data_IF_040375113531
#
_entry.id   IF_040375113531
#
_cell.length_a   1.000
_cell.length_b   1.000
_cell.length_c   1.000
_cell.angle_alpha   90.00
_cell.angle_beta   90.00
_cell.angle_gamma   90.00
#
_symmetry.space_group_name_H-M   'P 1'
#
loop_
_entity.id
_entity.type
_entity.pdbx_description
1 polymer ?
#
# COMPACT_ATOMS: atom_id res chain seq x y z
N UNK A 1 3.57 17.74 7.08
CA UNK A 1 4.36 16.61 6.48
C UNK A 1 5.33 17.18 5.43
N UNK A 2 6.36 16.61 5.19
CA UNK A 2 7.40 16.10 5.13
C UNK A 2 7.48 15.88 3.53
N UNK A 3 7.40 16.49 2.85
CA UNK A 3 8.01 16.49 1.11
C UNK A 3 9.64 15.04 1.22
N UNK A 4 9.29 13.79 0.29
CA UNK A 4 9.93 13.16 0.03
C UNK A 4 10.44 13.07 -1.11
N UNK A 5 11.83 13.60 -1.38
CA UNK A 5 12.66 13.29 -3.16
C UNK A 5 11.91 11.72 -3.33
N UNK A 6 12.09 11.45 -4.44
CA UNK A 6 12.22 10.50 -5.11
C UNK A 6 11.82 10.35 -6.42
N UNK A 7 12.88 9.58 -7.18
CA UNK A 7 12.63 9.54 -8.82
C UNK A 7 11.36 8.68 -8.81
N UNK A 8 11.42 9.91 -10.03
CA UNK A 8 9.64 9.97 -10.97
C UNK A 8 10.31 9.15 -12.39
N UNK A 9 11.02 9.60 -12.88
CA UNK A 9 11.65 9.21 -14.25
C UNK A 9 13.26 8.69 -14.33
N UNK A 10 14.29 8.35 -15.31
CA UNK A 10 15.29 8.02 -14.84
C UNK A 10 15.96 9.19 -15.02
N UNK A 11 17.06 9.34 -14.05
CA UNK A 11 18.01 11.01 -13.50
C UNK A 11 16.56 11.99 -13.39
N UNK A 12 15.64 11.84 -12.97
CA UNK A 12 14.51 12.77 -13.01
C UNK A 12 13.68 12.92 -11.09
N UNK A 13 13.85 13.56 -10.25
CA UNK A 13 13.60 13.55 -9.17
C UNK A 13 12.16 14.61 -8.80
N UNK A 14 11.57 14.28 -8.39
CA UNK A 14 10.44 15.32 -7.85
C UNK A 14 9.96 14.88 -6.13
N UNK A 15 9.39 15.55 -5.68
CA UNK A 15 9.37 15.72 -4.14
C UNK A 15 7.97 15.34 -4.03
N UNK A 16 6.90 14.79 -2.75
CA UNK A 16 5.59 14.37 -2.87
C UNK A 16 5.60 14.10 -1.57
N UNK A 17 4.13 14.29 -1.14
CA UNK A 17 3.97 13.57 0.68
C UNK A 17 3.58 12.52 0.61
N UNK A 18 4.00 11.93 -0.44
CA UNK A 18 3.77 10.12 -0.20
C UNK A 18 4.89 9.46 -0.58
N UNK A 19 5.43 8.49 -0.31
CA UNK A 19 6.36 7.71 -0.36
C UNK A 19 5.83 6.40 -0.82
N UNK A 20 4.94 6.22 -2.39
CA UNK A 20 4.81 3.93 -2.31
C UNK A 20 5.80 2.84 -2.23
N UNK A 21 5.24 2.82 -1.51
CA UNK A 21 5.93 1.17 -1.04
C UNK A 21 6.07 0.35 -2.09
N UNK A 22 7.68 0.53 -2.95
CA UNK A 22 7.56 0.07 -4.09
C UNK A 22 9.06 -0.26 -4.39
N UNK A 23 9.94 -1.09 -4.63
CA UNK A 23 11.12 -1.33 -4.58
C UNK A 23 11.56 -1.74 -6.45
N UNK A 24 12.32 -0.68 -7.19
CA UNK A 24 12.73 -1.46 -8.83
C UNK A 24 14.48 -1.90 -8.87
N UNK A 25 14.36 -3.53 -8.80
CA UNK A 25 15.84 -3.60 -9.02
C UNK A 25 16.35 -3.86 -10.65
N UNK A 26 16.87 -2.93 -10.92
CA UNK A 26 17.24 -2.56 -11.99
C UNK A 26 17.86 -3.80 -12.77
N UNK A 27 17.96 -4.86 -14.02
CA UNK A 27 18.78 -5.27 -14.39
C UNK A 27 20.40 -4.74 -14.54
N UNK A 28 21.52 -5.62 -14.58
CA UNK A 28 22.94 -4.88 -14.42
C UNK A 28 22.56 -3.98 -15.62
N UNK A 29 22.55 -4.17 -16.60
CA UNK A 29 22.76 -2.97 -17.95
C UNK A 29 21.45 -1.97 -18.67
N UNK A 30 20.34 -2.82 -17.51
CA UNK A 30 18.85 -1.61 -18.01
C UNK A 30 19.04 -0.56 -18.09
N UNK A 31 19.44 -0.03 -16.26
CA UNK A 31 19.97 1.63 -16.12
C UNK A 31 20.92 1.60 -15.77
N UNK A 32 21.17 2.88 -16.02
CA UNK A 32 22.59 3.44 -15.44
C UNK A 32 22.45 3.33 -14.02
N UNK A 33 23.54 2.91 -12.66
CA UNK A 33 22.96 3.47 -11.51
C UNK A 33 22.91 5.08 -10.85
N UNK A 34 23.56 5.86 -12.04
CA UNK A 34 23.60 7.26 -11.79
C UNK A 34 21.93 7.82 -12.19
N UNK A 35 20.99 6.90 -12.48
CA UNK A 35 19.24 7.09 -12.81
C UNK A 35 18.52 6.64 -11.79
N UNK A 36 19.07 6.22 -10.89
CA UNK A 36 18.00 6.57 -9.26
C UNK A 36 18.66 7.59 -8.33
N UNK A 37 19.97 8.21 -8.52
CA UNK A 37 20.67 9.25 -7.87
C UNK A 37 19.75 10.16 -7.21
N UNK A 38 19.73 10.22 -5.99
CA UNK A 38 18.72 11.52 -5.11
C UNK A 38 19.68 12.48 -4.20
N UNK A 39 19.17 13.51 -3.99
CA UNK A 39 19.90 14.48 -3.82
C UNK A 39 20.78 14.09 -2.53
N UNK A 40 21.14 12.84 -1.79
CA UNK A 40 21.58 12.55 -0.62
C UNK A 40 22.93 11.72 -1.48
N UNK A 41 22.49 11.59 -2.44
CA UNK A 41 23.60 10.03 -2.93
C UNK A 41 25.12 10.99 -3.55
N UNK A 42 25.95 10.71 -3.47
CA UNK A 42 27.35 10.78 -4.04
C UNK A 42 27.46 9.82 -5.27
N UNK A 43 27.45 8.11 -4.85
CA UNK A 43 27.86 7.73 -6.13
C UNK A 43 26.79 6.47 -5.78
N UNK A 44 25.94 6.23 -6.54
CA UNK A 44 24.99 5.37 -6.29
C UNK A 44 25.49 4.11 -6.48
N UNK A 45 26.11 3.13 -5.84
CA UNK A 45 26.70 1.17 -6.68
C UNK A 45 25.62 0.60 -7.43
N UNK A 46 24.66 0.66 -7.37
CA UNK A 46 23.11 -0.34 -8.57
C UNK A 46 21.93 0.58 -8.70
N UNK A 47 21.28 0.52 -9.62
CA UNK A 47 20.11 0.72 -10.28
C UNK A 47 19.42 0.38 -9.46
N UNK A 48 18.72 0.74 -8.11
CA UNK A 48 17.73 0.67 -7.08
C UNK A 48 16.58 2.01 -6.92
N UNK A 49 15.45 1.59 -7.49
CA UNK A 49 14.40 2.74 -7.24
C UNK A 49 13.48 2.76 -6.06
N UNK A 50 13.59 3.52 -5.39
CA UNK A 50 12.27 3.58 -4.66
C UNK A 50 11.44 4.29 -4.65
N UNK A 51 9.52 3.93 -4.48
CA UNK A 51 8.98 4.69 -4.88
C UNK A 51 8.12 5.15 -6.31
N UNK A 52 7.67 5.98 -6.31
CA UNK A 52 6.97 6.31 -7.82
C UNK A 52 7.63 5.82 -9.06
N UNK A 53 8.82 6.16 -9.35
CA UNK A 53 9.36 5.62 -10.65
C UNK A 53 9.24 3.99 -10.22
N UNK A 54 9.88 3.33 -9.32
CA UNK A 54 9.59 1.87 -8.80
C UNK A 54 8.51 1.02 -9.59
N UNK A 55 7.51 2.16 -8.89
CA UNK A 55 6.11 0.86 -9.10
C UNK A 55 6.10 1.33 -10.72
N UNK A 56 5.86 2.65 -11.31
CA UNK A 56 5.58 2.67 -12.59
C UNK A 56 6.40 1.40 -13.41
N UNK A 57 7.62 1.85 -12.89
CA UNK A 57 8.16 0.63 -13.97
C UNK A 57 8.04 -0.45 -13.86
N UNK A 58 7.65 -1.39 -12.77
CA UNK A 58 6.89 -2.60 -11.85
C UNK A 58 6.17 -2.98 -12.76
N UNK A 59 5.34 -1.90 -13.79
CA UNK A 59 4.81 -2.24 -13.97
C UNK A 59 4.76 -2.78 -15.68
N UNK A 60 5.58 -2.37 -16.29
CA UNK A 60 6.71 -3.06 -17.49
C UNK A 60 7.54 -4.27 -17.32
N UNK A 61 7.52 -4.85 -16.10
CA UNK A 61 8.53 -5.09 -15.75
C UNK A 61 8.63 -6.01 -14.56
N UNK A 62 6.70 -6.70 -13.93
CA UNK A 62 7.14 -7.31 -12.75
C UNK A 62 7.42 -8.15 -12.34
N UNK A 63 8.56 -8.73 -12.87
CA UNK A 63 9.22 -9.40 -11.86
C UNK A 63 10.92 -8.90 -11.21
N UNK A 64 10.55 -7.65 -11.25
CA UNK A 64 11.61 -6.91 -10.95
C UNK A 64 11.09 -5.89 -9.78
N UNK A 65 10.04 -6.07 -9.54
CA UNK A 65 9.32 -5.05 -8.55
C UNK A 65 9.24 -5.74 -7.44
N UNK A 66 9.62 -4.99 -6.21
CA UNK A 66 8.58 -5.69 -4.70
C UNK A 66 7.80 -4.13 -4.45
N UNK A 67 6.59 -4.98 -4.29
CA UNK A 67 5.92 -4.26 -3.56
C UNK A 67 5.27 -4.17 -2.61
N UNK A 68 4.33 -3.83 -1.63
CA UNK A 68 3.79 -4.06 0.00
C UNK A 68 4.76 -4.82 0.76
N UNK A 69 6.09 -4.40 0.92
CA UNK A 69 7.20 -5.67 1.45
C UNK A 69 6.61 -5.46 3.00
N UNK A 70 6.06 -4.93 3.79
CA UNK A 70 5.24 -4.95 4.81
C UNK A 70 4.26 -5.95 5.34
N UNK A 71 3.64 -5.98 3.78
CA UNK A 71 2.53 -7.01 4.24
C UNK A 71 3.02 -8.49 4.36
N UNK A 72 4.17 -8.68 3.56
CA UNK A 72 4.93 -9.94 3.51
C UNK A 72 5.41 -10.55 4.90
N UNK A 73 5.80 -9.26 5.64
CA UNK A 73 6.11 -9.40 6.96
C UNK A 73 5.04 -10.63 7.79
N UNK A 74 4.17 -10.45 7.56
CA UNK A 74 2.88 -11.13 8.13
C UNK A 74 2.56 -12.23 7.41
N UNK A 75 2.95 -12.53 6.28
CA UNK A 75 2.64 -13.70 5.67
C UNK A 75 3.49 -15.79 6.23
N UNK A 76 2.76 -15.97 7.38
CA UNK A 76 3.10 -17.08 7.76
C UNK A 76 3.24 -18.16 6.55
N UNK A 77 3.21 -18.40 5.71
CA UNK A 77 3.53 -19.63 4.40
C UNK A 77 4.49 -19.52 3.88
N UNK A 78 6.09 -18.44 4.35
CA UNK A 78 7.01 -18.18 3.50
C UNK A 78 7.91 -17.60 4.64
N UNK A 79 9.24 -18.04 4.22
CA UNK A 79 10.30 -18.28 5.05
C UNK A 79 10.68 -15.64 4.94
N UNK A 80 10.01 -15.25 6.20
CA UNK A 80 10.19 -14.43 5.92
C UNK A 80 11.59 -13.27 5.83
N UNK A 81 12.88 -14.21 6.78
CA UNK A 81 13.96 -13.58 6.61
C UNK A 81 14.94 -13.91 5.17
N UNK A 82 14.17 -15.03 3.91
CA UNK A 82 15.26 -15.58 2.94
C UNK A 82 14.73 -14.19 1.91
N UNK A 83 15.76 -14.57 1.13
CA UNK A 83 16.26 -13.47 0.08
C UNK A 83 14.77 -14.41 -1.49
N UNK A 84 13.31 -13.91 -0.46
CA UNK A 84 12.31 -14.21 -1.62
C UNK A 84 11.67 -13.24 -2.80
N UNK A 85 12.04 -11.47 -2.57
CA UNK A 85 11.26 -11.21 -3.56
C UNK A 85 12.14 -10.12 -4.36
N UNK A 86 11.83 -9.78 -5.77
CA UNK A 86 10.51 -9.74 -6.00
C UNK A 86 9.99 -11.73 -6.32
N UNK A 87 9.09 -11.60 -5.84
CA UNK A 87 8.28 -12.88 -5.86
C UNK A 87 7.94 -13.25 -7.67
N UNK A 88 8.13 -14.74 -7.54
CA UNK A 88 9.07 -15.28 -9.49
C UNK A 88 9.89 -14.30 -9.91
N UNK A 89 10.47 -13.59 -9.68
CA UNK A 89 11.56 -12.81 -10.38
C UNK A 89 12.38 -13.96 -11.15
N UNK A 90 13.13 -13.03 -12.15
CA UNK A 90 13.77 -13.69 -13.13
C UNK A 90 15.44 -14.35 -12.79
N UNK A 91 15.73 -15.05 -12.85
CA UNK A 91 17.09 -15.85 -12.20
C UNK A 91 17.77 -14.45 -11.81
N UNK A 92 18.43 -13.44 -13.02
CA UNK A 92 19.73 -12.50 -13.64
C UNK A 92 19.20 -11.24 -12.14
N UNK A 93 18.23 -11.52 -11.35
CA UNK A 93 17.61 -10.44 -10.34
C UNK A 93 18.21 -10.83 -9.05
N UNK A 94 18.72 -9.90 -8.32
CA UNK A 94 18.84 -9.99 -6.66
C UNK A 94 17.77 -10.17 -5.95
N UNK A 95 17.48 -11.45 -5.31
CA UNK A 95 16.39 -11.69 -4.68
C UNK A 95 16.85 -10.09 -3.07
N UNK A 96 16.10 -9.83 -2.64
CA UNK A 96 15.88 -9.34 -0.92
C UNK A 96 15.36 -10.59 -0.34
N UNK A 97 15.07 -10.21 0.72
CA UNK A 97 13.97 -10.60 2.17
C UNK A 97 13.15 -9.75 2.27
N UNK A 98 11.75 -9.82 2.90
CA UNK A 98 11.01 -9.00 3.37
C UNK A 98 11.35 -7.81 4.30
N UNK A 99 12.64 -8.05 5.07
CA UNK A 99 12.32 -7.87 5.77
C UNK A 99 13.81 -6.38 5.15
N UNK A 100 14.82 -6.86 4.62
CA UNK A 100 15.59 -6.03 3.65
C UNK A 100 14.46 -5.33 2.82
N UNK A 101 13.80 -5.44 2.11
CA UNK A 101 13.20 -4.72 1.25
C UNK A 101 12.21 -3.51 2.16
N UNK A 102 11.34 -3.64 3.24
CA UNK A 102 11.52 -3.00 3.99
C UNK A 102 12.15 -1.66 4.62
N UNK A 103 13.65 -2.73 5.19
CA UNK A 103 14.40 -1.86 5.09
C UNK A 103 14.79 -0.74 4.43
N UNK A 104 14.59 -0.80 3.15
CA UNK A 104 15.42 -0.21 2.32
C UNK A 104 14.50 1.32 1.93
N UNK A 105 12.84 0.98 2.31
CA UNK A 105 11.79 2.14 2.01
C UNK A 105 12.30 2.67 3.19
N UNK A 106 12.68 2.22 4.39
CA UNK A 106 12.72 3.03 5.91
C UNK A 106 13.95 4.06 5.91
N UNK A 107 14.82 3.51 5.25
CA UNK A 107 16.01 4.22 4.65
C UNK A 107 16.20 5.22 3.97
N UNK A 108 15.24 5.20 3.11
CA UNK A 108 14.84 6.15 2.22
C UNK A 108 14.11 7.34 2.93
N UNK A 109 13.15 7.12 3.62
CA UNK A 109 12.79 8.00 4.61
C UNK A 109 13.55 9.24 5.53
N UNK A 110 14.27 8.00 6.25
CA UNK A 110 15.69 8.25 7.26
C UNK A 110 16.07 9.47 6.61
N UNK A 111 16.68 9.23 5.14
CA UNK A 111 17.78 10.10 4.25
C UNK A 111 17.22 11.33 3.43
N UNK A 112 15.71 11.09 3.20
CA UNK A 112 14.69 12.18 3.21
C UNK A 112 14.87 13.44 4.03
N UNK A 113 14.14 13.16 5.63
CA UNK A 113 14.11 13.73 6.80
C UNK A 113 15.51 14.75 7.02
N UNK A 114 16.93 13.26 7.09
CA UNK A 114 17.98 14.13 7.09
C UNK A 114 18.28 15.64 6.14
N UNK A 115 17.84 15.34 4.80
CA UNK A 115 18.18 15.54 4.04
C UNK A 115 17.52 17.31 4.11
N UNK A 116 16.31 17.00 4.57
CA UNK A 116 15.50 18.06 4.46
C UNK A 116 16.10 18.68 6.03
N UNK A 117 16.19 18.47 6.99
CA UNK A 117 16.33 19.02 8.59
C UNK A 117 17.74 18.93 8.67
N UNK A 118 18.91 18.21 8.16
CA UNK A 118 20.42 18.42 8.22
C UNK A 118 20.08 17.46 10.20
N UNK A 119 19.12 17.28 10.97
CA UNK A 119 19.02 15.52 11.72
C UNK A 119 18.89 14.29 11.25
N UNK A 120 19.55 13.45 11.60
CA UNK A 120 19.48 12.33 11.82
C UNK A 120 18.23 11.65 12.12
N UNK A 121 17.21 11.17 11.48
CA UNK A 121 15.87 10.47 11.75
C UNK A 121 15.83 9.44 13.40
N UNK A 122 17.16 8.67 13.20
CA UNK A 122 17.67 8.10 14.12
C UNK A 122 17.71 8.43 15.48
N UNK A 123 18.01 9.57 15.42
CA UNK A 123 17.90 10.28 16.74
C UNK A 123 16.77 10.85 16.78
N UNK A 124 15.87 10.56 17.18
CA UNK A 124 14.85 11.75 16.76
C UNK A 124 13.77 10.48 17.93
N UNK A 125 12.93 10.48 18.66
CA UNK A 125 11.71 10.05 18.88
C UNK A 125 10.68 9.55 17.67
N UNK A 126 11.07 8.05 17.11
CA UNK A 126 10.82 7.71 16.38
C UNK A 126 9.47 7.05 16.73
N UNK A 127 8.11 7.02 15.71
CA UNK A 127 7.38 5.45 16.14
C UNK A 127 6.99 5.30 14.38
N UNK A 128 6.76 4.11 14.35
CA UNK A 128 6.54 3.22 13.03
C UNK A 128 5.53 2.29 13.46
N UNK A 129 3.74 3.06 12.83
CA UNK A 129 2.66 2.54 12.57
C UNK A 129 3.29 0.74 11.95
N UNK A 130 2.21 0.14 12.83
CA UNK A 130 2.06 -1.60 12.04
C UNK A 130 0.53 -1.71 12.07
N UNK A 131 0.04 -2.64 11.45
CA UNK A 131 -1.33 -3.35 11.67
C UNK A 131 -1.55 -3.80 12.88
N UNK A 132 -3.01 -3.23 13.35
CA UNK A 132 -3.28 -4.20 14.96
C UNK A 132 -2.57 -5.97 14.66
N UNK A 133 -3.24 -6.22 13.72
CA UNK A 133 -3.50 -7.65 13.04
C UNK A 133 -1.51 -8.38 13.35
N UNK A 134 -0.84 -7.82 12.84
CA UNK A 134 1.01 -8.13 13.39
C UNK A 134 0.72 -9.06 14.16
N UNK A 135 1.20 -10.22 13.85
CA UNK A 135 1.76 -11.11 15.14
C UNK A 135 3.27 -10.77 15.67
N UNK A 136 3.94 -11.38 17.37
CA UNK A 136 4.44 -10.59 17.46
C UNK A 136 5.86 -11.24 17.01
N UNK A 137 5.96 -12.28 15.43
CA UNK A 137 6.90 -12.13 14.60
C UNK A 137 7.69 -11.32 13.84
N UNK A 138 5.96 -10.89 13.27
CA UNK A 138 5.82 -9.61 12.30
C UNK A 138 6.45 -8.66 12.98
N UNK A 139 6.06 -8.17 14.12
CA UNK A 139 6.77 -6.51 14.75
C UNK A 139 7.86 -7.13 14.98
N UNK A 140 8.76 -8.04 15.67
CA UNK A 140 9.89 -8.44 15.79
C UNK A 140 10.82 -7.66 14.74
N UNK A 141 10.31 -8.39 13.19
CA UNK A 141 10.77 -8.42 11.47
C UNK A 141 11.01 -7.01 11.59
N UNK A 142 9.31 -6.43 12.04
CA UNK A 142 9.76 -4.61 11.61
C UNK A 142 10.44 -3.65 12.39
N UNK A 143 10.89 -4.14 13.79
CA UNK A 143 12.00 -3.44 14.22
C UNK A 143 13.15 -3.95 13.99
N UNK A 144 13.55 -5.35 13.46
CA UNK A 144 14.59 -5.65 12.86
C UNK A 144 15.12 -4.62 10.88
N UNK A 145 13.71 -4.71 10.62
CA UNK A 145 13.77 -3.78 9.61
C UNK A 145 14.19 -2.05 9.57
N UNK A 146 13.92 -1.82 10.67
CA UNK A 146 13.72 -0.16 11.43
C UNK A 146 15.45 -0.50 11.92
N UNK A 147 15.95 -0.98 13.00
CA UNK A 147 17.31 -1.24 12.85
C UNK A 147 18.14 -1.15 12.06
N UNK A 148 17.59 -2.13 10.90
CA UNK A 148 18.70 -2.22 9.51
C UNK A 148 18.65 -0.84 8.31
N UNK A 149 17.75 -0.06 8.53
CA UNK A 149 17.90 1.51 8.62
C UNK A 149 18.04 2.44 9.15
N UNK A 150 19.18 1.86 9.94
CA UNK A 150 19.36 2.94 11.44
C UNK A 150 18.51 3.88 12.25
N UNK A 151 17.20 2.90 12.28
CA UNK A 151 16.31 3.70 13.04
C UNK A 151 15.77 2.67 14.33
N UNK A 152 17.06 2.20 14.92
CA UNK A 152 16.89 1.36 16.08
C UNK A 152 16.20 1.60 17.67
N UNK A 153 15.94 2.89 17.75
CA UNK A 153 15.20 3.39 18.42
C UNK A 153 13.69 3.28 18.14
N UNK A 154 12.93 2.92 16.92
CA UNK A 154 11.81 3.45 16.62
C UNK A 154 10.71 2.58 17.56
N UNK A 155 9.76 3.02 18.10
CA UNK A 155 8.46 2.10 18.91
C UNK A 155 7.20 2.13 17.70
N UNK A 156 6.78 1.05 18.21
CA UNK A 156 5.90 0.17 17.23
C UNK A 156 4.23 1.15 18.13
N UNK A 157 3.84 1.17 16.97
CA UNK A 157 2.26 1.82 17.60
C UNK A 157 1.48 0.75 16.51
N UNK A 158 0.28 0.82 16.87
CA UNK A 158 -0.77 0.36 16.27
C UNK A 158 -1.29 1.14 14.84
N UNK A 159 -1.69 0.92 13.94
CA UNK A 159 -2.10 2.11 12.90
C UNK A 159 -3.52 2.16 13.44
N UNK A 160 -4.55 1.23 13.78
CA UNK A 160 -5.79 1.96 14.27
C UNK A 160 -5.33 2.99 15.36
N UNK A 161 -5.12 2.85 16.14
CA UNK A 161 -4.41 3.85 17.40
C UNK A 161 -4.14 5.15 17.36
N UNK A 162 -3.30 5.18 15.94
CA UNK A 162 -2.58 5.99 15.23
C UNK A 162 -3.51 7.10 14.38
N UNK A 163 -4.60 6.09 13.98
CA UNK A 163 -5.60 7.02 13.46
C UNK A 163 -6.46 7.54 14.31
N UNK A 164 -6.77 7.20 14.99
CA UNK A 164 -7.82 7.04 16.77
C UNK A 164 -7.00 8.59 17.00
N UNK A 165 -5.51 8.94 17.40
CA UNK A 165 -5.08 10.05 18.21
C UNK A 165 -5.00 11.14 17.05
N UNK A 166 -4.72 10.62 15.71
CA UNK A 166 -4.67 11.86 14.77
C UNK A 166 -6.09 12.55 14.99
N UNK A 167 -7.18 11.49 14.79
CA UNK A 167 -8.68 12.14 15.16
C UNK A 167 -8.53 13.06 16.22
N UNK A 168 -8.52 12.24 17.77
CA UNK A 168 -8.81 13.16 18.88
C UNK A 168 -7.66 14.37 18.91
N UNK A 169 -6.20 14.54 18.11
CA UNK A 169 -5.50 15.46 17.71
C UNK A 169 -6.63 16.85 17.03
N UNK A 170 -7.08 16.37 15.72
CA UNK A 170 -7.58 16.96 15.13
C UNK A 170 -8.67 17.79 15.77
N UNK A 171 -9.59 17.07 16.58
CA UNK A 171 -10.59 17.35 17.12
C UNK A 171 -10.72 17.89 18.39
N UNK A 172 -9.44 18.00 19.16
CA UNK A 172 -8.80 18.63 20.46
C UNK A 172 -10.13 19.73 20.89
N UNK A 173 -10.22 20.98 19.72
CA UNK A 173 -11.07 21.85 20.64
C UNK A 173 -12.95 21.55 20.73
N UNK A 174 -12.87 20.56 20.25
CA UNK A 174 -14.56 19.97 20.03
C UNK A 174 -14.88 18.62 20.68
N UNK A 175 -13.82 17.99 21.27
CA UNK A 175 -13.51 16.42 21.61
C UNK A 175 -14.86 16.12 22.15
N UNK A 176 -14.74 16.80 23.45
CA UNK A 176 -15.71 16.84 24.62
C UNK A 176 -17.75 16.66 23.85
N UNK A 177 -17.52 17.62 22.69
CA UNK A 177 -18.67 17.35 22.10
C UNK A 177 -19.01 16.39 20.97
N UNK A 178 -17.80 15.88 19.80
CA UNK A 178 -18.02 15.43 19.30
C UNK A 178 -17.79 13.49 19.57
N UNK A 179 -17.64 13.24 21.28
CA UNK A 179 -17.65 12.18 21.63
C UNK A 179 -18.98 12.11 22.82
N UNK A 180 -19.42 12.93 22.60
CA UNK A 180 -20.51 13.30 23.72
C UNK A 180 -21.83 11.67 23.35
N UNK A 181 -22.03 10.87 24.29
CA UNK A 181 -22.31 10.09 24.31
C UNK A 181 -21.77 8.72 23.44
N UNK A 182 -20.45 9.02 23.44
CA UNK A 182 -20.09 7.75 22.62
C UNK A 182 -19.31 7.45 23.45
N UNK A 183 -19.33 5.59 23.14
CA UNK A 183 -18.97 4.39 24.39
C UNK A 183 -18.13 3.61 23.75
N UNK A 184 -17.65 3.90 22.15
CA UNK A 184 -17.31 2.87 21.49
C UNK A 184 -17.18 3.84 20.06
N UNK A 185 -15.78 3.22 19.44
CA UNK A 185 -15.59 3.82 18.57
C UNK A 185 -14.93 2.47 17.51
N UNK A 186 -15.45 2.31 16.48
CA UNK A 186 -14.97 1.36 15.37
C UNK A 186 -14.04 1.82 14.47
N UNK A 187 -12.74 1.31 14.79
CA UNK A 187 -11.55 2.24 13.44
C UNK A 187 -11.67 1.00 12.42
N UNK A 188 -11.69 1.82 11.80
CA UNK A 188 -12.04 0.91 10.33
C UNK A 188 -10.71 1.39 9.10
N UNK A 189 -9.47 0.27 9.33
CA UNK A 189 -8.11 0.67 8.63
C UNK A 189 -8.60 -0.07 7.33
N UNK A 190 -8.42 0.48 5.73
CA UNK A 190 -8.60 -0.25 4.33
C UNK A 190 -7.24 0.43 3.96
N UNK A 191 -6.41 -0.67 4.28
CA UNK A 191 -4.83 -0.54 3.30
C UNK A 191 -4.47 -0.84 1.62
N UNK A 192 -3.88 -0.77 1.62
CA UNK A 192 -3.59 -1.16 -0.04
C UNK A 192 -3.71 -2.60 -0.25
N UNK A 193 -3.59 -3.13 0.76
CA UNK A 193 -3.00 -5.09 0.69
C UNK A 193 -4.26 -5.89 1.77
N UNK A 194 -4.74 -4.80 3.24
CA UNK A 194 -5.01 -5.36 4.08
C UNK A 194 -6.36 -4.53 4.36
N UNK A 195 -7.39 -5.29 5.46
CA UNK A 195 -8.44 -4.49 5.84
C UNK A 195 -8.41 -4.43 7.53
N UNK A 196 -8.22 -3.77 8.73
CA UNK A 196 -7.91 -4.20 9.72
C UNK A 196 -8.95 -3.49 10.39
N UNK A 197 -9.47 -4.14 11.34
CA UNK A 197 -11.21 -3.39 11.94
C UNK A 197 -10.82 -3.53 14.24
N UNK A 198 -10.90 -1.97 14.37
CA UNK A 198 -10.34 -2.33 15.58
C UNK A 198 -11.35 -1.45 16.17
N UNK A 199 -12.10 -1.83 17.47
CA UNK A 199 -13.08 -1.76 18.54
C UNK A 199 -12.36 -1.11 19.89
N UNK A 200 -12.91 0.32 19.74
CA UNK A 200 -12.19 0.91 20.94
C UNK A 200 -13.45 1.52 21.91
N UNK A 201 -13.29 1.09 23.10
CA UNK A 201 -14.18 1.88 24.27
C UNK A 201 -13.41 2.65 24.88
N UNK A 202 -14.72 4.26 24.65
CA UNK A 202 -13.98 5.62 24.96
C UNK A 202 -14.95 5.91 26.32
N UNK A 203 -14.16 6.77 27.25
CA UNK A 203 -14.40 6.92 28.40
C UNK A 203 -14.32 8.62 28.55
N UNK A 204 -15.12 8.83 28.59
CA UNK A 204 -14.90 11.07 29.09
C UNK A 204 -14.79 10.93 30.58
N UNK A 205 -13.58 11.70 30.79
CA UNK A 205 -13.42 12.04 32.08
C UNK A 205 -14.28 13.22 32.90
N UNK A 206 -14.94 12.61 34.27
CA UNK A 206 -15.50 13.13 34.53
C UNK A 206 -15.18 14.73 35.35
N UNK A 207 -14.08 15.08 34.96
CA UNK A 207 -13.45 16.58 35.20
C UNK A 207 -13.02 17.11 33.87
N UNK A 208 -13.56 18.40 33.51
CA UNK A 208 -13.38 19.51 32.01
C UNK A 208 -11.62 19.24 32.24
N UNK A 209 -10.98 19.31 31.14
CA UNK A 209 -9.60 19.06 30.63
C UNK A 209 -9.08 18.15 30.84
N UNK A 210 -9.25 17.12 31.39
CA UNK A 210 -8.75 15.95 31.18
C UNK A 210 -8.65 15.29 30.20
N UNK A 211 -8.20 14.09 29.78
CA UNK A 211 -8.33 13.80 28.06
C UNK A 211 -8.89 11.90 28.14
N UNK A 212 -9.67 11.97 27.47
CA UNK A 212 -10.10 10.69 27.04
C UNK A 212 -9.55 9.52 27.41
N UNK A 213 -10.11 8.50 28.01
CA UNK A 213 -9.25 7.33 28.05
C UNK A 213 -9.97 5.81 27.30
N UNK A 214 -8.92 5.52 26.70
CA UNK A 214 -9.63 5.42 25.54
C UNK A 214 -8.80 3.63 25.83
N UNK A 215 -9.50 2.53 25.83
CA UNK A 215 -8.72 0.77 25.69
C UNK A 215 -9.69 0.41 24.59
N UNK A 216 -8.43 -0.37 23.99
CA UNK A 216 -8.92 -1.64 23.13
C UNK A 216 -9.99 -2.62 23.58
N UNK A 217 -10.42 -2.92 23.36
CA UNK A 217 -11.55 -3.86 23.65
C UNK A 217 -11.69 -4.97 22.63
N UNK A 218 -11.27 -4.82 21.39
CA UNK A 218 -11.06 -5.79 20.48
C UNK A 218 -10.70 -5.46 19.24
N UNK A 219 -9.79 -6.40 18.18
CA UNK A 219 -9.56 -6.66 17.04
C UNK A 219 -10.09 -7.57 16.06
N UNK A 220 -10.41 -7.37 15.09
CA UNK A 220 -11.10 -7.80 13.80
C UNK A 220 -9.85 -9.58 13.43
N UNK A 221 -10.79 -10.14 12.43
CA UNK A 221 -9.48 -10.99 11.82
C UNK A 221 -8.67 -10.38 10.83
N UNK A 222 -7.76 -10.87 10.80
CA UNK A 222 -6.65 -9.96 10.00
C UNK A 222 -7.09 -10.15 8.26
N UNK A 223 -7.37 -9.25 7.24
CA UNK A 223 -7.88 -9.47 6.12
C UNK A 223 -7.10 -9.05 5.31
N UNK A 224 -6.78 -9.78 4.47
CA UNK A 224 -5.76 -9.75 3.34
C UNK A 224 -6.71 -9.90 2.09
N UNK A 225 -7.58 -8.52 2.11
CA UNK A 225 -8.36 -7.62 1.09
C UNK A 225 -8.29 -6.18 1.39
N UNK A 226 -7.61 -5.49 0.49
CA UNK A 226 -7.59 -3.77 0.38
C UNK A 226 -7.37 -3.19 -1.12
N UNK A 227 -7.16 -2.21 -1.58
CA UNK A 227 -7.25 -1.39 -2.36
C UNK A 227 -6.48 -2.26 -3.56
N UNK A 228 -5.76 -2.93 -3.55
CA UNK A 228 -5.32 -4.02 -4.16
C UNK A 228 -5.71 -4.94 -5.09
N UNK A 229 -6.63 -5.66 -4.35
CA UNK A 229 -8.34 -6.39 -4.54
C UNK A 229 -9.03 -5.90 -5.68
N UNK A 230 -9.12 -4.40 -4.80
CA UNK A 230 -10.50 -4.13 -5.53
C UNK A 230 -9.50 -3.62 -7.29
N UNK A 231 -8.54 -3.10 -7.12
CA UNK A 231 -7.51 -2.95 -8.80
C UNK A 231 -8.05 -4.12 -9.26
N UNK A 232 -7.17 -5.22 -8.93
CA UNK A 232 -7.75 -6.45 -9.32
C UNK A 232 -8.97 -7.06 -9.66
N UNK A 233 -10.04 -6.63 -9.31
CA UNK A 233 -11.07 -6.91 -9.74
C UNK A 233 -11.89 -5.84 -10.61
N UNK A 234 -11.79 -4.47 -10.70
CA UNK A 234 -11.79 -3.72 -11.96
C UNK A 234 -10.77 -3.87 -13.28
N UNK A 235 -9.62 -4.60 -13.00
CA UNK A 235 -8.84 -5.45 -13.96
C UNK A 235 -9.29 -6.29 -14.63
N UNK A 236 -9.67 -7.18 -13.93
CA UNK A 236 -10.83 -8.35 -14.93
C UNK A 236 -11.61 -8.18 -14.81
N UNK A 237 -12.76 -7.00 -14.85
CA UNK A 237 -13.36 -6.60 -15.39
C UNK A 237 -13.75 -6.05 -16.63
N UNK A 238 -12.36 -5.09 -16.80
CA UNK A 238 -11.65 -4.43 -17.59
C UNK A 238 -11.76 -5.76 -18.86
N UNK A 239 -10.44 -6.39 -18.36
CA UNK A 239 -9.44 -7.40 -19.53
C UNK A 239 -10.74 -8.18 -19.73
N UNK A 240 -12.38 -8.72 -19.30
CA UNK A 240 -13.41 -9.03 -20.04
C UNK A 240 -13.84 -8.75 -21.18
N UNK A 241 -13.85 -7.12 -21.10
CA UNK A 241 -14.70 -6.57 -21.76
C UNK A 241 -13.39 -6.05 -23.41
N UNK A 242 -12.10 -5.75 -22.99
CA UNK A 242 -11.06 -5.68 -24.31
C UNK A 242 -10.79 -7.27 -24.66
N UNK A 243 -10.90 -8.23 -24.55
CA UNK A 243 -10.62 -9.45 -25.34
C UNK A 243 -11.41 -10.47 -24.75
N UNK A 244 -12.43 -10.70 -24.70
CA UNK A 244 -13.35 -11.70 -24.40
C UNK A 244 -13.47 -12.63 -23.03
N UNK A 245 -12.28 -12.91 -22.73
CA UNK A 245 -11.72 -13.61 -21.93
C UNK A 245 -11.17 -13.05 -20.22
N UNK A 246 -10.90 -14.03 -19.43
CA UNK A 246 -10.52 -13.35 -18.18
C UNK A 246 -9.05 -14.80 -18.02
N UNK A 247 -7.91 -14.10 -17.56
CA UNK A 247 -6.89 -14.43 -17.21
C UNK A 247 -5.85 -15.11 -18.21
N UNK A 248 -6.08 -14.67 -19.36
CA UNK A 248 -5.22 -15.18 -20.97
C UNK A 248 -4.04 -13.79 -21.17
N UNK A 249 -4.11 -12.55 -20.24
CA UNK A 249 -3.11 -12.23 -20.73
C UNK A 249 -1.76 -12.54 -19.92
N UNK A 250 -0.16 -12.03 -20.79
CA UNK A 250 0.93 -12.08 -20.11
C UNK A 250 1.33 -11.05 -18.78
N UNK A 251 1.99 -11.65 -17.66
CA UNK A 251 2.08 -10.93 -16.77
C UNK A 251 2.27 -9.28 -16.38
N UNK A 252 3.61 -9.39 -17.66
CA UNK A 252 3.51 -7.68 -17.86
C UNK A 252 2.64 -6.69 -18.19
N UNK A 253 1.23 -7.51 -19.15
CA UNK A 253 0.16 -6.97 -19.85
C UNK A 253 -0.60 -6.82 -19.01
N UNK A 254 -0.76 -7.83 -18.13
CA UNK A 254 -1.77 -7.62 -16.72
C UNK A 254 -1.40 -6.64 -15.37
N UNK A 255 0.13 -6.67 -15.79
CA UNK A 255 0.59 -5.66 -15.05
C UNK A 255 -0.32 -4.43 -15.01
N UNK A 256 -0.05 -4.00 -16.29
CA UNK A 256 -0.45 -2.48 -17.06
C UNK A 256 -1.66 -2.55 -16.68
N UNK A 257 -2.94 -3.30 -17.10
CA UNK A 257 -3.57 -3.05 -16.84
C UNK A 257 -4.49 -3.00 -15.35
N UNK A 258 -3.69 -3.51 -14.61
CA UNK A 258 -4.14 -3.64 -13.01
C UNK A 258 -3.92 -1.88 -12.39
N UNK A 259 -2.81 -1.26 -13.33
CA UNK A 259 -2.35 -0.28 -12.68
C UNK A 259 -3.32 1.20 -13.49
N UNK A 260 -3.78 0.45 -14.80
CA UNK A 260 -5.08 1.32 -15.82
C UNK A 260 -6.37 1.57 -14.64
N UNK A 261 -6.65 0.28 -14.08
CA UNK A 261 -7.69 -0.03 -13.53
C UNK A 261 -7.39 0.63 -12.28
N UNK A 262 -6.67 0.94 -11.52
CA UNK A 262 -6.39 1.48 -10.39
C UNK A 262 -6.66 2.86 -10.57
N UNK A 263 -5.82 3.41 -11.46
CA UNK A 263 -5.83 4.87 -11.57
C UNK A 263 -7.52 5.20 -12.29
N UNK A 264 -8.05 4.46 -12.78
CA UNK A 264 -9.30 4.51 -13.25
C UNK A 264 -10.74 4.72 -11.96
N UNK A 265 -9.88 3.55 -11.10
CA UNK A 265 -10.85 3.27 -9.86
C UNK A 265 -11.15 4.75 -8.87
N UNK A 266 -9.55 5.50 -8.90
CA UNK A 266 -9.09 6.23 -7.91
C UNK A 266 -10.24 7.86 -8.93
N UNK A 267 -10.34 7.63 -10.18
CA UNK A 267 -11.15 8.68 -10.69
C UNK A 267 -12.24 8.32 -10.71
N UNK A 268 -13.10 7.59 -10.64
CA UNK A 268 -14.49 7.14 -10.74
C UNK A 268 -15.19 7.48 -9.34
N UNK A 269 -14.12 6.47 -7.91
CA UNK A 269 -14.67 6.84 -7.08
C UNK A 269 -14.44 8.29 -6.57
N UNK A 270 -13.66 8.99 -7.10
CA UNK A 270 -13.67 10.50 -6.51
C UNK A 270 -14.69 11.81 -6.00
N UNK A 271 -14.09 13.07 -5.87
CA UNK A 271 -15.35 13.47 -5.98
C UNK A 271 -16.16 14.48 -6.86
N UNK A 272 -15.20 14.50 -7.90
CA UNK A 272 -15.89 14.95 -9.13
C UNK A 272 -15.70 14.07 -10.59
N UNK A 273 -16.20 12.73 -9.90
CA UNK A 273 -16.28 11.50 -10.90
C UNK A 273 -16.63 11.85 -12.08
N UNK A 274 -16.00 11.42 -13.25
CA UNK A 274 -16.83 11.35 -14.54
C UNK A 274 -17.71 9.85 -14.61
N UNK A 275 -18.48 9.89 -15.69
CA UNK A 275 -19.44 8.78 -15.61
C UNK A 275 -18.79 8.01 -16.53
N UNK A 276 -17.36 7.52 -17.04
CA UNK A 276 -16.37 6.63 -17.34
C UNK A 276 -15.03 7.26 -17.68
N UNK A 277 -14.53 6.46 -17.28
CA UNK A 277 -12.98 6.37 -17.91
C UNK A 277 -12.75 5.20 -18.21
N UNK A 278 -11.72 5.32 -19.40
CA UNK A 278 -11.08 4.66 -20.14
C UNK A 278 -9.93 3.33 -19.15
N UNK A 279 -9.97 2.62 -19.41
CA UNK A 279 -8.65 1.49 -18.80
C UNK A 279 -8.49 0.93 -20.28
N UNK A 280 -6.56 1.32 -20.22
CA UNK A 280 -5.70 0.64 -21.30
C UNK A 280 -5.57 -0.28 -20.82
N UNK A 281 -5.28 -1.48 -22.02
CA UNK A 281 -4.48 -2.15 -22.27
C UNK A 281 -3.60 -1.96 -23.65
N UNK A 282 -2.26 -2.01 -23.01
CA UNK A 282 -0.75 -1.80 -23.95
C UNK A 282 -0.64 -3.38 -24.71
N UNK A 283 -0.98 -3.79 -26.37
CA UNK A 283 -0.78 -4.46 -27.33
C UNK A 283 0.61 -4.99 -27.91
N UNK A 284 1.27 -5.89 -27.21
CA UNK A 284 2.22 -6.13 -28.20
C UNK A 284 1.85 -6.59 -29.37
N UNK A 285 2.43 -5.47 -30.52
CA UNK A 285 1.98 -6.04 -31.65
C UNK A 285 3.06 -6.38 -32.52
N UNK A 286 3.38 -7.69 -33.88
CA UNK A 286 4.40 -7.78 -34.48
C UNK A 286 5.17 -6.78 -35.39
N UNK A 287 4.74 -5.35 -35.26
CA UNK A 287 5.11 -4.68 -35.85
C UNK A 287 5.67 -3.24 -35.00
N UNK A 288 6.69 -2.24 -34.87
CA UNK A 288 7.00 -1.50 -34.44
C UNK A 288 6.37 -0.25 -33.86
N UNK A 289 5.04 -0.37 -34.18
CA UNK A 289 3.76 0.36 -33.61
C UNK A 289 2.84 -0.68 -32.56
N UNK A 290 2.99 -0.31 -31.55
CA UNK A 290 2.50 -1.18 -30.58
C UNK A 290 0.65 -0.89 -30.76
N UNK A 291 -0.03 -1.03 -30.76
CA UNK A 291 -1.41 -0.46 -30.35
C UNK A 291 -2.05 -0.42 -29.21
N UNK A 292 -2.39 0.41 -28.46
CA UNK A 292 -3.61 0.38 -27.36
C UNK A 292 -5.01 0.07 -27.49
N UNK A 293 -5.38 -0.75 -27.30
CA UNK A 293 -6.86 -1.27 -26.72
C UNK A 293 -7.09 -0.65 -25.36
N UNK A 294 -8.42 0.28 -25.44
CA UNK A 294 -8.99 0.72 -24.46
C UNK A 294 -10.95 0.57 -24.35
N UNK A 295 -11.19 0.03 -22.70
CA UNK A 295 -12.49 0.03 -23.09
C UNK A 295 -13.06 0.89 -21.82
N UNK A 296 -14.49 1.63 -21.67
CA UNK A 296 -14.97 2.20 -20.75
C UNK A 296 -15.15 1.52 -19.64
N UNK A 297 -14.82 1.89 -18.50
CA UNK A 297 -15.47 1.41 -17.07
C UNK A 297 -15.91 2.69 -16.82
N UNK A 298 -17.33 2.62 -16.80
CA UNK A 298 -18.68 3.19 -16.20
C UNK A 298 -18.26 3.84 -14.61
N UNK A 299 -18.84 4.46 -13.73
CA UNK A 299 -18.84 4.76 -12.27
C UNK A 299 -19.84 3.99 -11.56
N UNK A 300 -20.84 3.41 -12.00
CA UNK A 300 -21.61 2.45 -11.87
C UNK A 300 -21.12 0.70 -11.79
N UNK A 301 -19.89 0.48 -12.98
CA UNK A 301 -19.10 -0.69 -12.39
C UNK A 301 -18.11 -0.54 -11.17
N UNK A 302 -17.54 0.84 -11.04
CA UNK A 302 -16.31 0.75 -9.88
C UNK A 302 -17.45 1.03 -9.03
N UNK A 303 -18.52 1.18 -8.80
CA UNK A 303 -19.46 1.47 -7.48
C UNK A 303 -19.79 -0.14 -7.12
N UNK A 304 -20.55 -0.80 -7.97
CA UNK A 304 -20.80 -1.91 -8.14
C UNK A 304 -19.65 -2.99 -7.69
N UNK A 305 -18.62 -3.06 -8.47
CA UNK A 305 -17.49 -4.38 -7.85
C UNK A 305 -16.74 -3.89 -6.66
N UNK A 306 -16.62 -2.40 -6.62
CA UNK A 306 -15.73 -2.24 -5.93
C UNK A 306 -16.15 -1.77 -3.91
N UNK A 307 -17.71 -0.97 -4.71
CA UNK A 307 -18.13 -0.66 -2.89
C UNK A 307 -19.32 -1.46 -2.55
N UNK A 308 -20.27 -2.13 -3.59
CA UNK A 308 -20.93 -3.05 -3.20
C UNK A 308 -20.58 -4.64 -3.28
N UNK A 309 -19.26 -4.66 -3.74
CA UNK A 309 -18.53 -5.73 -4.19
C UNK A 309 -17.30 -5.98 -2.74
N UNK A 310 -17.29 -5.45 -1.85
CA UNK A 310 -16.08 -4.88 -0.79
C UNK A 310 -16.56 -4.87 0.14
N UNK A 311 -17.79 -4.05 0.30
CA UNK A 311 -18.42 -3.46 1.96
C UNK A 311 -20.02 -3.58 1.23
N UNK A 312 -20.65 -4.90 0.90
CA UNK A 312 -22.14 -4.80 0.66
C UNK A 312 -22.55 -4.56 1.93
N UNK A 313 -23.96 -3.85 1.99
CA UNK A 313 -24.93 -3.49 2.88
C UNK A 313 -25.49 -4.32 3.42
N UNK A 314 -25.38 -5.13 4.61
CA UNK A 314 -26.11 -6.22 4.87
C UNK A 314 -26.69 -5.62 7.02
N UNK A 315 -27.83 -6.50 6.97
CA UNK A 315 -28.73 -6.09 8.27
C UNK A 315 -27.79 -7.06 9.06
N UNK A 316 -27.63 -6.10 10.52
CA UNK A 316 -27.05 -6.50 11.51
C UNK A 316 -27.01 -8.00 12.31
N UNK A 317 -28.48 -8.44 11.96
CA UNK A 317 -28.75 -9.82 11.91
C UNK A 317 -28.12 -11.12 11.00
N UNK A 318 -27.81 -10.59 10.07
CA UNK A 318 -26.81 -11.29 9.32
C UNK A 318 -25.50 -11.99 9.44
N UNK A 319 -25.19 -12.58 10.63
CA UNK A 319 -24.11 -13.17 10.87
C UNK A 319 -23.68 -13.90 9.79
N UNK A 320 -22.78 -13.72 8.82
CA UNK A 320 -21.93 -14.37 8.15
C UNK A 320 -21.35 -15.47 8.15
N UNK A 321 -21.75 -16.60 8.01
CA UNK A 321 -21.06 -17.96 8.25
C UNK A 321 -20.24 -17.72 6.96
N UNK A 322 -18.96 -17.80 7.77
CA UNK A 322 -17.66 -17.96 6.59
C UNK A 322 -17.62 -18.95 5.29
N UNK A 323 -18.25 -17.96 4.33
CA UNK A 323 -18.51 -18.33 2.75
C UNK A 323 -16.96 -17.85 2.49
N UNK A 324 -16.03 -18.40 1.86
CA UNK A 324 -15.25 -17.62 0.52
C UNK A 324 -16.02 -16.55 0.25
N UNK A 325 -15.33 -15.74 -0.02
CA UNK A 325 -15.65 -14.00 -0.48
C UNK A 325 -15.69 -14.50 -2.22
N UNK A 326 -16.65 -14.59 -2.94
CA UNK A 326 -16.27 -14.75 -4.38
C UNK A 326 -17.02 -14.10 -4.87
N UNK A 327 -16.30 -13.04 -5.75
CA UNK A 327 -16.75 -12.07 -6.56
C UNK A 327 -16.41 -12.52 -8.00
N UNK A 328 -17.17 -12.77 -8.75
CA UNK A 328 -16.98 -13.14 -10.13
C UNK A 328 -16.41 -13.86 -10.80
N UNK A 329 -16.07 -15.38 -9.24
CA UNK A 329 -15.09 -16.17 -9.92
C UNK A 329 -13.47 -15.82 -9.05
N UNK A 330 -13.26 -15.18 -8.47
CA UNK A 330 -12.04 -14.58 -8.21
C UNK A 330 -12.12 -15.14 -6.37
N UNK A 331 -11.54 -16.22 -6.56
CA UNK A 331 -11.16 -17.27 -5.48
C UNK A 331 -10.27 -16.24 -4.52
N UNK A 332 -10.32 -15.76 -3.59
CA UNK A 332 -9.29 -14.96 -2.43
C UNK A 332 -8.69 -16.07 -1.69
N UNK A 333 -7.82 -16.83 -1.70
CA UNK A 333 -7.40 -17.81 -0.71
C UNK A 333 -6.07 -17.24 -0.10
#
# INVERSE_FOLDING_TARGET
DLPIPQTVAPHEVASHAQLPSALYLAARDELPAAAARLPWDETPKQAVFVGSFARAQGQKVPGRVVVSAKSWLCVPAVERTAAILPWAAADDVERLSPVDAEARVLAHVARAFEAATGAALGEQELTVTVPASFDEVARELTVAAAANAGLSRARLLEEPLAALYAFLHAHEARLAEDLRGVRLVLVVDVGGGTTDLTLVAVSLPERAGEPPRLERIAVGDHLMLGGDNMDITLARHAERALTGTVGGLDATTWGGLVESARAAKEVLLGDDAPEATPVALAVRGSKLVGGTKSAPVTRADAERLVVDGFFPSTAASDVSHRSPLSADGVVFS
#
